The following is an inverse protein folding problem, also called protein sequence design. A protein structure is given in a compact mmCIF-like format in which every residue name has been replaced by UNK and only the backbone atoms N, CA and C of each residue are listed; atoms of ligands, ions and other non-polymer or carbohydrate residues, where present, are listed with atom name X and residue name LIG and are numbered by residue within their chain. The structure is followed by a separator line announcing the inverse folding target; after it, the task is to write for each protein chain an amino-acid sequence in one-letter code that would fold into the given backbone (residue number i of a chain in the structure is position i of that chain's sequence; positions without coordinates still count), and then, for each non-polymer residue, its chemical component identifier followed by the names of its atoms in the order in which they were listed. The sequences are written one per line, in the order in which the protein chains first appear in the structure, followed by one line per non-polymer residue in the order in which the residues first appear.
data_IF_165783594071
#
_entry.id   IF_165783594071
#
_cell.length_a   1.000
_cell.length_b   1.000
_cell.length_c   1.000
_cell.angle_alpha   90.00
_cell.angle_beta   90.00
_cell.angle_gamma   90.00
#
_symmetry.space_group_name_H-M   'P 1'
#
loop_
_entity.id
_entity.type
_entity.pdbx_description
1 polymer ?
#
# COMPACT_ATOMS: atom_id res chain seq x y z
N UNK A 1 -1.68 44.95 28.25
CA UNK A 1 -0.92 45.09 28.59
C UNK A 1 -0.46 44.49 27.15
N UNK A 2 -0.28 45.72 26.28
CA UNK A 2 -0.23 45.62 24.44
C UNK A 2 1.44 45.01 24.37
N UNK A 3 1.59 43.76 23.70
CA UNK A 3 2.75 43.40 22.67
C UNK A 3 2.76 41.97 22.63
N UNK A 4 2.17 41.66 21.16
CA UNK A 4 2.96 40.47 20.63
C UNK A 4 3.84 39.12 20.78
N UNK A 5 2.88 38.52 21.37
CA UNK A 5 3.75 37.30 21.71
C UNK A 5 3.83 36.11 20.87
N UNK A 6 4.85 36.52 19.85
CA UNK A 6 5.09 36.08 18.97
C UNK A 6 5.57 34.31 19.63
N UNK A 7 4.87 33.24 19.64
CA UNK A 7 5.06 32.09 20.39
C UNK A 7 7.00 31.98 19.80
N UNK A 8 7.82 31.97 20.72
CA UNK A 8 9.03 31.78 20.54
C UNK A 8 9.23 30.04 21.08
N UNK A 9 9.45 29.47 19.60
CA UNK A 9 9.70 28.15 19.46
C UNK A 9 11.16 27.79 20.45
N UNK A 10 10.89 26.83 21.67
CA UNK A 10 12.49 26.52 22.19
C UNK A 10 14.04 26.03 21.19
N UNK A 11 14.75 27.30 21.64
CA UNK A 11 16.04 26.43 20.50
C UNK A 11 15.93 24.94 20.76
N UNK A 12 15.63 23.72 21.36
CA UNK A 12 16.22 22.75 21.34
C UNK A 12 14.86 21.67 21.02
N UNK A 13 13.98 22.23 20.67
CA UNK A 13 12.49 21.81 20.41
C UNK A 13 13.28 20.77 18.78
N UNK A 14 12.76 19.57 19.06
CA UNK A 14 13.13 18.39 17.91
C UNK A 14 12.47 17.93 17.18
N UNK A 15 10.71 18.04 17.82
CA UNK A 15 9.47 17.66 17.24
C UNK A 15 8.40 18.45 17.44
N UNK A 16 8.05 19.07 16.36
CA UNK A 16 6.51 20.04 16.53
C UNK A 16 5.48 19.82 15.89
N UNK A 17 4.34 19.78 16.42
CA UNK A 17 3.28 19.16 16.17
C UNK A 17 2.08 19.98 16.56
N UNK A 18 1.25 20.52 15.09
CA UNK A 18 0.77 21.48 15.44
C UNK A 18 -0.82 21.03 14.53
N UNK A 19 -1.63 21.11 15.42
CA UNK A 19 -3.28 20.58 14.60
C UNK A 19 -3.95 22.19 14.90
N UNK A 20 -5.18 22.45 13.90
CA UNK A 20 -5.82 23.55 14.17
C UNK A 20 -5.59 24.49 14.57
N UNK A 21 -4.11 25.21 14.04
CA UNK A 21 -3.57 26.17 14.99
C UNK A 21 -3.52 27.05 13.79
N UNK A 22 -4.34 28.71 14.29
CA UNK A 22 -4.82 29.89 13.56
C UNK A 22 -3.37 30.83 13.78
N UNK A 23 -2.66 30.50 14.44
CA UNK A 23 -0.80 31.11 14.25
C UNK A 23 -0.11 31.19 13.16
N UNK A 24 0.35 32.14 13.04
CA UNK A 24 1.59 32.13 11.62
C UNK A 24 2.89 31.64 12.73
N UNK A 25 3.68 30.57 12.34
CA UNK A 25 4.79 30.34 12.71
C UNK A 25 5.89 31.65 12.04
N UNK A 26 6.28 32.19 12.52
CA UNK A 26 7.49 33.14 12.09
C UNK A 26 8.94 32.72 12.34
N UNK A 27 9.48 31.59 12.51
CA UNK A 27 10.43 31.43 12.94
C UNK A 27 10.32 29.48 13.27
N UNK A 28 10.95 28.50 12.54
CA UNK A 28 10.95 27.27 12.94
C UNK A 28 13.01 26.79 13.95
N UNK A 29 13.05 26.29 15.00
CA UNK A 29 14.04 26.44 15.42
C UNK A 29 15.15 25.37 14.54
N UNK A 30 16.26 26.08 14.70
CA UNK A 30 17.27 25.32 13.57
C UNK A 30 17.38 23.89 13.79
N UNK A 31 17.55 23.46 15.14
CA UNK A 31 17.57 21.84 15.23
C UNK A 31 16.03 21.28 15.06
N UNK A 32 14.96 21.36 14.79
CA UNK A 32 14.04 20.72 14.25
C UNK A 32 13.93 19.64 13.53
N UNK A 33 13.58 18.50 13.67
CA UNK A 33 13.85 17.01 13.14
C UNK A 33 12.59 17.02 12.29
N UNK A 34 11.19 17.49 13.39
CA UNK A 34 10.14 16.73 12.62
C UNK A 34 9.11 17.80 13.08
N UNK A 35 8.48 17.83 12.23
CA UNK A 35 6.90 18.89 11.99
C UNK A 35 5.85 18.13 10.98
N UNK A 36 5.09 18.23 12.11
CA UNK A 36 3.85 17.89 11.72
C UNK A 36 2.66 19.15 11.73
N UNK A 37 2.12 19.22 10.91
CA UNK A 37 1.55 20.42 10.60
C UNK A 37 -0.25 19.78 10.18
N UNK A 38 -1.14 19.73 10.89
CA UNK A 38 -2.81 20.07 10.56
C UNK A 38 -4.08 20.96 10.17
N UNK A 39 -4.43 21.25 9.22
CA UNK A 39 -5.36 22.06 9.37
C UNK A 39 -4.57 24.05 9.51
N UNK A 40 -3.46 24.20 9.07
CA UNK A 40 -2.35 25.09 9.19
C UNK A 40 -2.47 25.95 7.59
N UNK A 41 -3.42 27.07 8.19
CA UNK A 41 -3.60 27.87 6.99
C UNK A 41 -3.04 29.40 6.65
N UNK A 42 -2.05 29.40 7.61
CA UNK A 42 -1.27 30.73 7.24
C UNK A 42 0.77 29.98 6.68
N UNK A 43 1.29 30.64 5.71
CA UNK A 43 2.14 30.29 4.95
C UNK A 43 3.56 30.08 5.96
N UNK A 44 4.21 28.52 6.17
CA UNK A 44 5.16 28.17 6.35
C UNK A 44 6.47 29.46 6.43
N UNK A 45 7.32 29.96 7.67
CA UNK A 45 8.55 30.28 7.67
C UNK A 45 9.30 28.85 6.74
N UNK A 46 10.84 29.60 6.71
CA UNK A 46 11.57 28.67 6.08
C UNK A 46 12.40 27.56 7.00
N UNK A 47 11.76 26.50 6.15
CA UNK A 47 12.32 25.03 7.12
C UNK A 47 13.74 25.04 7.45
N UNK A 48 13.72 24.40 8.80
CA UNK A 48 14.77 24.74 9.28
C UNK A 48 16.10 23.11 8.68
N UNK A 49 17.15 23.71 8.14
CA UNK A 49 18.28 22.99 7.65
C UNK A 49 18.55 21.43 7.53
N UNK A 50 17.89 21.33 9.11
CA UNK A 50 18.22 19.61 9.89
C UNK A 50 16.94 19.10 9.65
N UNK A 51 15.72 19.32 9.15
CA UNK A 51 13.98 19.03 9.55
C UNK A 51 14.48 17.66 8.49
N UNK A 52 14.21 16.57 9.05
CA UNK A 52 14.41 15.21 8.53
C UNK A 52 12.53 14.78 7.77
N UNK A 53 11.93 14.97 9.40
CA UNK A 53 10.45 14.49 9.04
C UNK A 53 9.29 15.55 8.45
N UNK A 54 9.03 16.20 7.16
CA UNK A 54 7.33 16.68 7.46
C UNK A 54 5.99 16.06 7.01
N UNK A 55 5.24 16.23 8.05
CA UNK A 55 3.40 15.87 7.61
C UNK A 55 2.76 17.16 7.44
N UNK A 56 2.15 17.32 6.46
CA UNK A 56 1.01 18.56 5.86
C UNK A 56 -0.47 17.98 5.51
N UNK A 57 -0.75 17.99 6.89
CA UNK A 57 -2.60 17.73 7.21
C UNK A 57 -3.19 18.89 5.90
N UNK A 58 -4.00 19.47 5.55
CA UNK A 58 -5.04 20.06 4.88
C UNK A 58 -4.66 21.51 4.73
N UNK A 59 -3.38 21.60 4.67
CA UNK A 59 -2.70 22.81 4.30
C UNK A 59 -2.96 23.93 3.61
N UNK A 60 -3.42 25.13 3.03
CA UNK A 60 -3.73 25.83 2.06
C UNK A 60 -2.86 26.27 1.43
N UNK A 61 -1.99 27.23 2.32
CA UNK A 61 -0.80 27.81 1.73
C UNK A 61 0.21 26.91 1.50
N UNK A 62 0.97 27.64 -0.11
CA UNK A 62 2.18 26.84 -0.66
C UNK A 62 3.50 26.43 0.08
N UNK A 63 4.18 24.92 0.42
CA UNK A 63 5.27 24.93 1.00
C UNK A 63 6.42 25.49 0.36
N UNK A 64 7.12 26.32 1.25
CA UNK A 64 8.81 26.58 1.57
C UNK A 64 9.62 25.39 0.63
N UNK A 65 10.50 26.24 -0.12
CA UNK A 65 11.75 25.34 -0.38
C UNK A 65 11.98 24.06 0.58
N UNK A 66 12.35 22.47 0.17
CA UNK A 66 12.24 21.58 0.98
C UNK A 66 13.61 21.30 0.96
N UNK A 67 14.20 21.47 2.59
CA UNK A 67 15.36 21.05 2.86
C UNK A 67 16.24 19.64 1.94
N UNK A 68 17.24 20.20 2.02
CA UNK A 68 18.51 18.79 1.37
C UNK A 68 18.39 18.00 2.55
N UNK A 69 18.26 17.82 3.84
CA UNK A 69 18.53 16.86 4.31
C UNK A 69 17.23 16.05 4.89
N UNK A 70 15.94 16.10 4.32
CA UNK A 70 14.58 15.58 4.49
C UNK A 70 14.96 14.44 3.19
N UNK A 71 13.71 13.36 4.32
CA UNK A 71 13.92 12.08 4.61
C UNK A 71 12.52 11.53 4.26
N UNK A 72 11.54 12.13 5.01
CA UNK A 72 10.07 11.69 4.92
C UNK A 72 9.43 12.81 4.47
N UNK A 73 8.38 12.79 3.42
CA UNK A 73 7.20 13.84 2.87
C UNK A 73 6.01 13.01 3.52
N UNK A 74 5.20 13.56 4.36
CA UNK A 74 3.55 13.07 4.06
C UNK A 74 2.65 14.59 3.85
N UNK A 75 1.93 14.15 2.89
CA UNK A 75 0.96 15.48 2.70
C UNK A 75 -0.38 14.76 2.12
N UNK A 76 -1.22 15.18 2.81
CA UNK A 76 -2.68 14.87 2.74
C UNK A 76 -3.40 16.29 2.46
N UNK A 77 -4.34 16.29 1.32
CA UNK A 77 -5.20 17.48 0.76
C UNK A 77 -4.60 18.41 0.39
N UNK A 78 -3.46 18.60 0.02
CA UNK A 78 -2.75 19.89 -0.93
C UNK A 78 -3.08 20.38 -1.68
N UNK A 79 -3.24 22.14 -1.05
CA UNK A 79 -3.71 22.40 -1.91
C UNK A 79 -3.02 23.31 -3.22
N UNK A 80 -1.97 22.90 -3.03
CA UNK A 80 -0.78 23.99 -4.30
C UNK A 80 0.29 22.49 -4.75
N UNK A 81 1.05 22.51 -5.71
CA UNK A 81 1.81 21.98 -6.20
C UNK A 81 2.84 21.83 -5.20
N UNK A 82 3.62 20.68 -5.81
CA UNK A 82 4.98 20.37 -4.53
C UNK A 82 6.34 20.65 -5.03
N UNK A 83 6.95 21.72 -4.35
CA UNK A 83 8.63 22.22 -4.71
C UNK A 83 9.11 20.60 -5.41
N UNK A 84 10.49 21.46 -5.62
CA UNK A 84 11.13 20.05 -6.24
C UNK A 84 11.84 19.22 -5.38
N UNK A 85 11.51 18.32 -5.01
CA UNK A 85 11.76 16.61 -4.01
C UNK A 85 13.36 16.92 -3.91
N UNK A 86 13.68 16.95 -2.65
CA UNK A 86 15.25 16.56 -2.03
C UNK A 86 15.70 15.55 -2.21
N UNK A 87 17.12 15.25 -3.25
CA UNK A 87 17.97 14.13 -3.53
C UNK A 87 17.65 13.31 -2.65
N UNK A 88 17.66 13.65 -1.45
CA UNK A 88 18.11 12.91 -0.09
C UNK A 88 16.95 11.83 -0.01
N UNK A 89 15.42 12.37 0.02
CA UNK A 89 14.19 12.15 -0.15
C UNK A 89 13.99 10.35 0.06
N UNK A 90 13.93 9.42 0.80
CA UNK A 90 13.46 8.11 0.62
C UNK A 90 11.86 7.86 0.87
N UNK A 91 10.99 8.36 1.29
CA UNK A 91 9.55 8.07 1.13
C UNK A 91 8.90 9.30 1.20
N UNK A 92 7.62 8.86 0.65
CA UNK A 92 6.78 9.77 0.15
C UNK A 92 5.60 9.50 0.00
N UNK A 93 4.57 10.25 0.81
CA UNK A 93 3.15 9.76 0.63
C UNK A 93 2.34 10.72 0.69
N UNK A 94 1.40 11.30 -0.52
CA UNK A 94 0.74 11.94 -1.17
C UNK A 94 -0.99 10.95 -1.17
N UNK A 95 -2.18 11.82 -0.26
CA UNK A 95 -3.41 11.21 -0.20
C UNK A 95 -4.24 13.14 -0.75
N UNK A 96 -5.20 12.71 -1.59
CA UNK A 96 -5.94 13.39 -2.23
C UNK A 96 -5.11 15.06 -2.93
N UNK A 97 -3.70 14.70 -3.75
CA UNK A 97 -3.31 15.33 -4.14
C UNK A 97 -3.45 15.60 -5.88
N UNK A 98 -3.75 16.71 -6.32
CA UNK A 98 -4.42 16.93 -7.21
C UNK A 98 -3.27 17.91 -8.65
N UNK A 99 -2.30 17.96 -8.20
CA UNK A 99 -1.23 18.23 -8.95
C UNK A 99 -0.60 16.94 -9.85
N UNK A 100 0.13 17.21 -11.01
CA UNK A 100 1.36 16.48 -11.21
C UNK A 100 1.95 16.63 -10.33
N UNK A 101 3.07 15.19 -10.24
CA UNK A 101 3.91 15.04 -9.07
C UNK A 101 5.19 15.77 -10.18
N UNK A 102 6.06 16.30 -8.96
CA UNK A 102 7.60 16.30 -9.33
C UNK A 102 8.40 15.21 -9.56
N UNK A 103 9.72 15.58 -10.30
CA UNK A 103 10.76 14.34 -10.51
C UNK A 103 10.84 13.91 -9.23
N UNK A 104 10.66 12.47 -9.03
CA UNK A 104 10.83 11.75 -8.09
C UNK A 104 12.68 11.15 -7.95
N UNK A 105 12.97 11.38 -6.67
CA UNK A 105 14.57 11.34 -6.31
C UNK A 105 14.80 9.96 -6.24
N UNK A 106 16.30 10.03 -6.89
CA UNK A 106 16.54 8.20 -7.51
C UNK A 106 16.94 7.66 -6.33
N UNK A 107 16.87 8.34 -4.77
CA UNK A 107 17.17 7.44 -3.86
C UNK A 107 15.42 7.16 -3.05
N UNK A 108 14.83 7.40 -3.70
CA UNK A 108 13.12 7.30 -3.09
C UNK A 108 13.05 5.66 -3.08
N UNK A 109 12.70 5.24 -2.17
CA UNK A 109 12.62 3.91 -1.57
C UNK A 109 10.88 3.86 -1.45
N UNK A 110 10.10 4.25 -1.10
CA UNK A 110 8.66 4.48 -0.28
C UNK A 110 7.92 5.49 -1.11
N UNK A 111 6.71 5.07 -2.14
CA UNK A 111 5.94 5.84 -2.49
C UNK A 111 4.76 5.41 -2.47
N UNK A 112 3.85 6.15 -1.76
CA UNK A 112 2.32 6.31 -1.57
C UNK A 112 1.48 7.29 -1.90
N UNK A 113 0.45 6.81 -2.75
CA UNK A 113 -0.51 7.83 -3.66
C UNK A 113 -1.63 6.97 -3.18
N UNK A 114 -2.91 7.66 -2.55
CA UNK A 114 -3.90 7.21 -2.57
C UNK A 114 -4.70 8.52 -2.85
N UNK A 115 -5.47 8.31 -3.52
CA UNK A 115 -6.96 9.51 -4.69
C UNK A 115 -6.35 10.72 -5.21
N UNK A 116 -4.85 10.34 -5.70
CA UNK A 116 -4.00 10.77 -7.21
C UNK A 116 -4.40 11.15 -8.56
N UNK A 117 -5.34 12.53 -8.62
CA UNK A 117 -5.68 12.99 -9.95
C UNK A 117 -4.76 12.48 -11.15
N UNK A 118 -3.70 12.80 -11.00
CA UNK A 118 -2.52 12.25 -11.91
C UNK A 118 -1.77 10.94 -11.99
N UNK A 119 -2.15 10.17 -10.87
CA UNK A 119 -1.52 8.96 -10.83
C UNK A 119 -0.17 9.11 -10.62
N UNK A 120 0.52 8.01 -10.49
CA UNK A 120 1.93 7.53 -10.56
C UNK A 120 2.73 8.83 -11.83
N UNK A 121 3.93 8.85 -11.63
CA UNK A 121 4.75 8.93 -12.54
C UNK A 121 5.11 7.95 -13.71
N UNK A 122 5.00 8.20 -15.20
CA UNK A 122 5.58 7.48 -15.63
C UNK A 122 6.85 6.55 -15.74
N UNK A 123 7.69 7.29 -14.87
CA UNK A 123 8.84 6.15 -14.41
C UNK A 123 9.16 6.49 -13.11
N UNK A 124 9.76 4.78 -12.80
CA UNK A 124 9.82 5.06 -11.32
C UNK A 124 11.12 4.99 -10.94
N UNK A 125 11.34 5.41 -9.82
CA UNK A 125 12.62 5.48 -9.37
C UNK A 125 13.53 3.78 -9.22
N UNK A 126 14.34 3.26 -9.36
CA UNK A 126 15.23 2.28 -9.42
C UNK A 126 15.51 1.70 -7.82
N UNK A 127 15.09 2.44 -7.36
CA UNK A 127 15.51 1.96 -5.49
C UNK A 127 14.17 1.63 -5.23
N UNK A 128 13.26 1.88 -5.46
CA UNK A 128 11.70 1.93 -4.78
C UNK A 128 11.75 0.61 -4.67
N UNK A 129 11.12 0.20 -3.55
CA UNK A 129 10.99 -1.19 -3.00
C UNK A 129 9.79 -1.43 -2.00
N UNK A 130 8.89 -0.75 -2.14
CA UNK A 130 7.53 -0.40 -1.99
C UNK A 130 6.67 0.69 -2.72
N UNK A 131 5.86 0.51 -3.22
CA UNK A 131 4.63 1.42 -4.29
C UNK A 131 3.19 0.92 -3.52
N UNK A 132 2.66 1.74 -3.16
CA UNK A 132 1.13 1.74 -2.60
C UNK A 132 0.32 2.65 -3.06
N UNK A 133 -0.63 1.94 -3.68
CA UNK A 133 -1.80 3.35 -4.71
C UNK A 133 -2.99 2.34 -4.07
N UNK A 134 -3.77 3.73 -3.69
CA UNK A 134 -5.23 3.89 -3.38
C UNK A 134 -5.65 4.25 -4.56
N UNK A 135 -6.69 3.97 -4.98
CA UNK A 135 -7.92 4.92 -5.74
C UNK A 135 -7.24 5.42 -6.92
N UNK A 136 -6.17 5.11 -7.62
CA UNK A 136 -5.42 5.26 -8.72
C UNK A 136 -6.04 5.21 -9.76
N UNK A 137 -6.71 5.13 -10.79
CA UNK A 137 -7.44 4.90 -11.98
C UNK A 137 -6.83 4.81 -13.38
N UNK A 138 -5.55 5.51 -13.33
CA UNK A 138 -4.36 5.54 -14.59
C UNK A 138 -3.86 4.30 -14.27
N UNK A 139 -3.14 3.85 -15.79
CA UNK A 139 -2.28 2.30 -15.89
C UNK A 139 -0.99 2.55 -14.89
N UNK A 140 -0.49 1.54 -14.87
CA UNK A 140 0.32 1.30 -13.93
C UNK A 140 2.08 1.64 -14.82
N UNK A 141 2.45 2.43 -14.40
CA UNK A 141 3.91 2.35 -15.16
C UNK A 141 4.96 1.07 -14.84
N UNK A 142 5.77 1.32 -15.83
CA UNK A 142 7.08 0.10 -15.90
C UNK A 142 7.20 -0.04 -14.34
N UNK A 143 7.19 -1.03 -13.62
CA UNK A 143 7.45 -1.15 -12.29
C UNK A 143 8.88 -1.52 -12.23
N UNK A 144 10.02 -0.86 -11.15
CA UNK A 144 11.09 -0.95 -11.07
C UNK A 144 11.67 -2.72 -10.27
N UNK A 145 12.79 -3.24 -10.96
CA UNK A 145 13.11 -4.45 -10.31
C UNK A 145 13.62 -4.71 -9.08
N UNK A 146 13.46 -3.89 -8.37
CA UNK A 146 14.03 -3.51 -6.75
C UNK A 146 12.69 -3.58 -6.10
N UNK A 147 11.19 -3.40 -6.46
CA UNK A 147 10.00 -3.73 -6.06
C UNK A 147 10.24 -4.86 -5.63
N UNK A 148 9.88 -4.77 -4.20
CA UNK A 148 9.77 -5.65 -3.05
C UNK A 148 8.30 -5.72 -2.83
N UNK A 149 7.17 -5.02 -2.81
CA UNK A 149 5.91 -5.44 -2.00
C UNK A 149 5.31 -4.22 -2.93
N UNK A 150 3.84 -4.36 -3.42
CA UNK A 150 3.16 -3.46 -3.74
C UNK A 150 1.38 -3.61 -3.58
N UNK A 151 0.85 -2.65 -3.34
CA UNK A 151 0.34 -2.46 -2.55
C UNK A 151 -1.22 -2.10 -3.54
N UNK A 152 -2.16 -2.40 -4.31
CA UNK A 152 -3.20 -1.55 -5.21
C UNK A 152 -4.72 -2.05 -4.68
N UNK A 153 -5.02 -0.88 -4.68
CA UNK A 153 -6.63 -0.42 -3.70
C UNK A 153 -7.48 0.15 -4.88
N UNK A 154 -8.40 -0.61 -5.46
CA UNK A 154 -9.47 0.48 -5.96
C UNK A 154 -8.42 1.18 -7.50
N UNK A 155 -7.89 0.41 -7.88
CA UNK A 155 -6.99 1.11 -8.92
C UNK A 155 -7.15 0.16 -10.54
N UNK A 156 -6.68 0.50 -11.74
CA UNK A 156 -6.88 0.35 -12.83
C UNK A 156 -6.28 -1.43 -12.59
N UNK A 157 -6.89 -2.63 -13.57
CA UNK A 157 -6.37 -3.81 -13.79
C UNK A 157 -5.01 -3.97 -13.78
N UNK A 158 -4.03 -4.98 -13.38
CA UNK A 158 -3.11 -5.24 -13.54
C UNK A 158 -2.95 -5.94 -14.90
N UNK A 159 -1.84 -5.84 -16.08
CA UNK A 159 -1.73 -6.70 -17.12
C UNK A 159 -0.59 -7.58 -17.07
N UNK A 160 -0.73 -8.38 -18.52
CA UNK A 160 0.42 -9.46 -18.22
C UNK A 160 1.87 -8.56 -18.38
N UNK A 161 2.46 -9.02 -17.82
CA UNK A 161 4.23 -8.20 -17.96
C UNK A 161 4.42 -6.58 -16.89
N UNK A 162 3.21 -6.33 -16.13
CA UNK A 162 3.65 -5.28 -15.00
C UNK A 162 3.72 -6.21 -13.70
N UNK A 163 4.35 -6.91 -13.38
CA UNK A 163 4.88 -7.39 -12.22
C UNK A 163 6.11 -8.32 -12.52
N UNK A 164 7.14 -7.11 -11.76
CA UNK A 164 8.85 -7.83 -11.94
C UNK A 164 9.15 -8.65 -11.07
N UNK A 165 10.23 -9.39 -11.57
CA UNK A 165 10.35 -10.40 -11.01
C UNK A 165 10.68 -10.69 -9.97
N UNK A 166 11.35 -10.30 -9.53
CA UNK A 166 11.86 -9.84 -7.82
C UNK A 166 10.46 -9.60 -6.90
N UNK A 167 9.34 -9.30 -7.22
CA UNK A 167 8.07 -9.13 -6.32
C UNK A 167 8.21 -10.00 -5.54
N UNK A 168 7.89 -9.66 -4.31
CA UNK A 168 7.80 -10.62 -3.00
C UNK A 168 6.39 -10.82 -2.20
N UNK A 169 5.95 -9.71 -2.15
CA UNK A 169 4.67 -9.32 -1.83
C UNK A 169 3.75 -8.60 -2.41
N UNK A 170 2.41 -9.18 -2.63
CA UNK A 170 1.10 -8.30 -3.20
C UNK A 170 0.06 -8.45 -3.28
N UNK A 171 -0.28 -7.20 -2.73
CA UNK A 171 -1.87 -6.80 -1.73
C UNK A 171 -2.98 -6.02 -3.25
N UNK A 172 -4.18 -6.84 -3.47
CA UNK A 172 -4.91 -6.62 -4.20
C UNK A 172 -6.29 -6.42 -3.65
N UNK A 173 -6.55 -5.09 -3.37
CA UNK A 173 -8.07 -4.97 -3.22
C UNK A 173 -9.18 -4.50 -3.85
N UNK A 174 -10.47 -5.04 -3.92
CA UNK A 174 -11.32 -4.82 -5.15
C UNK A 174 -11.05 -4.85 -6.58
N UNK A 175 -10.22 -6.42 -6.76
CA UNK A 175 -9.89 -7.14 -7.63
C UNK A 175 -11.13 -7.83 -8.13
N UNK A 176 -11.72 -7.19 -9.08
CA UNK A 176 -12.78 -6.94 -10.05
C UNK A 176 -12.39 -7.79 -11.32
N UNK A 177 -10.82 -8.26 -11.66
CA UNK A 177 -10.52 -8.59 -13.03
C UNK A 177 -9.34 -9.40 -12.27
N UNK A 178 -8.96 -10.45 -13.93
CA UNK A 178 -7.95 -11.53 -14.02
C UNK A 178 -7.03 -10.56 -13.24
N UNK A 179 -5.94 -11.46 -12.11
CA UNK A 179 -4.85 -11.67 -12.42
C UNK A 179 -3.76 -11.31 -13.32
N UNK A 180 -2.81 -11.12 -13.36
CA UNK A 180 -1.60 -11.27 -14.49
C UNK A 180 -0.71 -12.61 -13.90
N UNK A 181 0.13 -13.53 -14.65
CA UNK A 181 1.14 -14.27 -14.44
C UNK A 181 1.82 -13.95 -12.89
N UNK A 182 2.04 -14.57 -11.84
CA UNK A 182 2.36 -14.28 -10.43
C UNK A 182 4.08 -14.54 -10.92
N UNK A 183 4.59 -13.54 -10.24
CA UNK A 183 6.19 -13.95 -10.52
C UNK A 183 6.71 -14.74 -9.82
N UNK A 184 7.38 -15.67 -9.62
CA UNK A 184 8.14 -17.22 -9.16
C UNK A 184 8.70 -16.57 -7.86
N UNK A 185 8.95 -15.27 -7.76
CA UNK A 185 9.64 -14.87 -6.24
C UNK A 185 8.58 -14.50 -5.21
N UNK A 186 7.39 -14.38 -5.86
CA UNK A 186 6.68 -14.23 -4.62
C UNK A 186 6.17 -14.99 -3.62
N UNK A 187 5.72 -14.79 -2.25
CA UNK A 187 5.94 -15.18 -1.10
C UNK A 187 4.50 -14.96 -0.75
N UNK A 188 3.99 -13.75 -0.49
CA UNK A 188 3.06 -13.38 -0.21
C UNK A 188 1.91 -12.78 -0.94
N UNK A 189 0.47 -13.00 -1.09
CA UNK A 189 -0.17 -12.36 -1.86
C UNK A 189 -1.54 -12.73 -0.53
N UNK A 190 -2.15 -10.96 -1.16
CA UNK A 190 -3.63 -10.96 -0.29
C UNK A 190 -4.30 -10.37 -1.47
N UNK A 191 -5.69 -11.53 -2.05
CA UNK A 191 -6.57 -11.08 -2.70
C UNK A 191 -7.89 -10.09 -1.83
N UNK A 192 -8.27 -9.18 -2.15
CA UNK A 192 -9.84 -8.97 -1.34
C UNK A 192 -10.38 -8.76 -2.54
N UNK A 193 -11.90 -9.07 -2.77
CA UNK A 193 -12.75 -8.68 -3.84
C UNK A 193 -13.40 -7.56 -3.09
N UNK A 194 -14.29 -6.80 -4.75
CA UNK A 194 -15.37 -6.50 -4.38
C UNK A 194 -16.23 -6.59 -3.60
N UNK A 195 -16.64 -5.70 -2.59
CA UNK A 195 -18.54 -5.86 -1.86
C UNK A 195 -19.30 -6.54 -2.68
N UNK A 196 -19.75 -7.37 -3.03
CA UNK A 196 -21.18 -8.06 -4.17
C UNK A 196 -20.25 -8.39 -4.78
N UNK A 197 -18.84 -8.53 -4.98
CA UNK A 197 -18.55 -9.77 -6.44
C UNK A 197 -19.30 -10.71 -6.35
N UNK A 198 -19.54 -11.11 -7.60
CA UNK A 198 -20.38 -12.58 -7.70
C UNK A 198 -19.00 -13.70 -7.54
N UNK A 199 -19.46 -14.80 -7.66
CA UNK A 199 -18.49 -15.93 -7.02
C UNK A 199 -17.87 -15.62 -8.80
N UNK A 200 -18.45 -15.36 -9.49
CA UNK A 200 -17.75 -15.74 -11.32
C UNK A 200 -16.78 -14.35 -11.46
N UNK A 201 -17.17 -13.29 -10.93
CA UNK A 201 -15.87 -12.42 -10.83
C UNK A 201 -14.43 -13.15 -9.60
N UNK A 202 -15.38 -13.28 -8.67
CA UNK A 202 -13.87 -14.18 -7.99
C UNK A 202 -13.25 -14.76 -8.70
N UNK A 203 -14.03 -15.93 -9.11
CA UNK A 203 -12.95 -17.03 -10.13
C UNK A 203 -12.07 -16.42 -11.43
N UNK A 204 -13.05 -15.14 -12.10
CA UNK A 204 -12.55 -14.70 -13.12
C UNK A 204 -10.91 -14.19 -12.45
N UNK A 205 -10.92 -12.95 -11.03
CA UNK A 205 -9.97 -12.84 -10.80
C UNK A 205 -8.68 -13.81 -10.51
N UNK A 206 -9.18 -15.07 -9.85
CA UNK A 206 -7.87 -16.03 -10.01
C UNK A 206 -8.14 -17.08 -10.77
N UNK A 207 -8.57 -16.16 -12.08
CA UNK A 207 -8.43 -17.03 -13.53
C UNK A 207 -7.06 -17.66 -14.20
N UNK A 208 -5.90 -17.34 -13.62
CA UNK A 208 -4.47 -18.04 -13.88
C UNK A 208 -4.29 -19.31 -13.39
N UNK A 209 -5.06 -19.61 -12.62
CA UNK A 209 -4.91 -20.87 -11.88
C UNK A 209 -5.45 -22.78 -13.20
N UNK A 210 -5.70 -22.13 -14.24
CA UNK A 210 -6.31 -23.41 -14.90
C UNK A 210 -5.16 -23.52 -15.52
N UNK A 211 -4.95 -25.18 -15.54
CA UNK A 211 -5.05 -26.87 -16.49
C UNK A 211 -6.54 -27.67 -16.39
N UNK A 212 -7.59 -27.33 -16.08
CA UNK A 212 -8.27 -28.04 -16.39
C UNK A 212 -9.59 -27.85 -17.80
N UNK A 213 -9.32 -28.46 -18.64
CA UNK A 213 -10.48 -28.88 -19.84
C UNK A 213 -12.28 -28.75 -19.17
N UNK A 214 -13.21 -27.43 -20.17
CA UNK A 214 -13.97 -27.57 -19.61
C UNK A 214 -14.71 -28.75 -19.61
N UNK A 215 -15.13 -29.30 -18.96
CA UNK A 215 -16.26 -30.68 -19.03
C UNK A 215 -17.42 -30.46 -17.78
N UNK A 216 -18.89 -29.94 -18.93
CA UNK A 216 -20.05 -30.27 -18.38
C UNK A 216 -20.69 -29.61 -17.01
N UNK A 217 -21.33 -28.39 -17.02
CA UNK A 217 -22.26 -28.38 -15.89
C UNK A 217 -21.50 -27.65 -14.50
N UNK A 218 -21.30 -26.29 -14.21
CA UNK A 218 -20.89 -25.55 -13.47
C UNK A 218 -21.58 -25.29 -12.49
N UNK A 219 -22.55 -26.23 -11.77
CA UNK A 219 -23.03 -26.18 -10.74
C UNK A 219 -21.77 -26.35 -9.15
N UNK A 220 -20.99 -25.57 -9.30
CA UNK A 220 -19.96 -25.62 -7.77
C UNK A 220 -19.17 -24.90 -7.68
N UNK A 221 -18.74 -23.68 -6.87
CA UNK A 221 -18.19 -22.81 -6.35
C UNK A 221 -16.40 -23.29 -6.22
N UNK A 222 -15.82 -23.94 -7.11
CA UNK A 222 -14.57 -24.85 -6.25
C UNK A 222 -13.52 -23.99 -7.13
N UNK A 223 -12.52 -23.31 -6.12
CA UNK A 223 -11.12 -22.82 -6.40
C UNK A 223 -10.13 -23.50 -6.69
N UNK A 224 -10.03 -23.48 -8.50
CA UNK A 224 -8.87 -24.41 -8.71
C UNK A 224 -7.70 -23.79 -8.51
N UNK A 225 -6.85 -24.37 -7.47
CA UNK A 225 -5.11 -23.85 -7.51
C UNK A 225 -3.96 -24.16 -7.96
N UNK A 226 -4.11 -24.31 -9.14
CA UNK A 226 -3.31 -24.94 -10.24
C UNK A 226 -2.51 -23.28 -10.38
N UNK A 227 -1.00 -23.39 -10.96
CA UNK A 227 0.53 -22.24 -10.90
C UNK A 227 0.62 -21.95 -9.64
N UNK A 228 0.33 -22.07 -8.34
CA UNK A 228 0.94 -21.35 -7.64
C UNK A 228 2.59 -21.12 -7.79
N UNK A 229 3.40 -19.80 -7.26
CA UNK A 229 4.30 -19.53 -7.28
C UNK A 229 5.21 -20.34 -6.10
N UNK A 230 6.28 -21.74 -6.86
CA UNK A 230 6.88 -22.37 -5.75
C UNK A 230 7.37 -21.46 -4.61
N UNK A 231 7.36 -20.34 -4.13
CA UNK A 231 7.78 -19.64 -2.72
C UNK A 231 6.57 -18.70 -2.16
N UNK A 232 5.44 -19.53 -3.00
CA UNK A 232 4.26 -18.43 -2.16
C UNK A 232 3.85 -19.54 -1.09
N UNK A 233 4.01 -18.62 0.31
CA UNK A 233 3.70 -19.42 1.34
C UNK A 233 2.36 -18.85 2.09
N UNK A 234 1.88 -17.54 2.15
CA UNK A 234 1.22 -16.81 2.31
C UNK A 234 0.36 -16.23 1.56
N UNK A 235 -1.68 -16.89 1.26
CA UNK A 235 -2.26 -17.11 0.62
C UNK A 235 -3.30 -16.27 1.62
N UNK A 236 -3.97 -14.86 1.18
CA UNK A 236 -5.00 -14.48 2.48
C UNK A 236 -6.36 -14.27 1.26
N UNK A 237 -7.30 -14.99 1.39
CA UNK A 237 -8.33 -14.71 0.49
C UNK A 237 -9.42 -14.15 1.31
N UNK A 238 -9.71 -12.74 1.49
CA UNK A 238 -10.89 -11.90 2.13
C UNK A 238 -12.31 -11.62 1.26
N UNK A 239 -13.22 -12.33 2.09
CA UNK A 239 -14.56 -12.37 0.95
C UNK A 239 -15.06 -13.45 0.11
N UNK A 240 -14.02 -14.50 -0.06
CA UNK A 240 -14.25 -15.90 -0.86
C UNK A 240 -14.73 -16.48 0.01
N UNK A 241 -16.13 -17.79 -0.74
CA UNK A 241 -16.22 -18.97 -0.54
C UNK A 241 -15.50 -19.86 -0.95
N UNK A 242 -14.48 -20.60 -0.29
CA UNK A 242 -13.45 -21.58 -0.34
C UNK A 242 -13.79 -23.00 -0.65
N UNK A 243 -14.07 -23.64 -1.96
CA UNK A 243 -14.02 -25.21 -1.82
C UNK A 243 -13.18 -25.62 -2.51
N UNK A 244 -11.93 -26.55 -2.15
CA UNK A 244 -11.22 -27.42 -2.51
C UNK A 244 -11.95 -28.61 -3.37
N UNK A 245 -10.83 -28.78 -4.85
CA UNK A 245 -11.46 -30.08 -5.26
C UNK A 245 -10.71 -31.41 -4.65
N UNK A 246 -10.77 -32.30 -4.29
CA UNK A 246 -10.26 -33.88 -3.69
C UNK A 246 -9.34 -33.84 -4.67
N UNK A 247 -8.22 -33.10 -5.30
CA UNK A 247 -7.14 -33.59 -5.87
C UNK A 247 -6.55 -32.97 -6.24
N UNK A 248 -5.66 -31.82 -5.85
CA UNK A 248 -5.24 -30.58 -5.61
C UNK A 248 -3.94 -30.66 -4.69
N UNK A 249 -2.72 -31.57 -5.05
CA UNK A 249 -2.46 -31.05 -3.74
C UNK A 249 -1.53 -29.83 -3.44
N UNK A 250 -2.00 -29.12 -2.88
CA UNK A 250 -1.26 -27.62 -2.04
C UNK A 250 -0.08 -27.67 -1.68
N UNK A 251 1.08 -26.87 -2.07
CA UNK A 251 2.53 -27.05 -1.13
C UNK A 251 2.34 -27.51 -0.01
N UNK A 252 2.91 -28.07 0.83
CA UNK A 252 3.32 -28.39 2.57
C UNK A 252 3.52 -27.07 3.14
N UNK A 253 3.88 -26.38 2.44
CA UNK A 253 4.79 -25.03 3.07
C UNK A 253 3.86 -23.44 2.65
N UNK A 254 2.42 -23.71 2.68
CA UNK A 254 1.71 -23.13 1.91
C UNK A 254 0.50 -22.48 3.28
N UNK A 255 0.62 -21.40 4.38
CA UNK A 255 -0.26 -21.01 5.17
C UNK A 255 -1.94 -20.53 4.22
N UNK A 256 -2.75 -20.63 4.13
CA UNK A 256 -3.78 -20.48 3.40
C UNK A 256 -5.15 -19.80 4.65
N UNK A 257 -5.05 -18.15 4.65
CA UNK A 257 -5.76 -17.63 5.59
C UNK A 257 -7.28 -16.57 4.53
N UNK A 258 -8.17 -17.51 5.14
CA UNK A 258 -9.46 -16.86 5.10
C UNK A 258 -10.30 -16.29 6.07
N UNK A 259 -10.70 -15.26 5.27
CA UNK A 259 -10.99 -14.08 5.86
C UNK A 259 -12.61 -13.87 5.96
N UNK A 260 -13.60 -13.89 6.71
CA UNK A 260 -14.93 -13.30 6.52
C UNK A 260 -16.29 -13.77 5.79
N UNK A 261 -16.12 -15.33 5.82
CA UNK A 261 -16.90 -16.06 5.01
C UNK A 261 -17.88 -16.83 6.15
N UNK A 262 -18.33 -17.83 5.42
CA UNK A 262 -19.50 -18.98 6.08
C UNK A 262 -18.91 -20.10 5.09
N UNK A 263 -18.20 -21.11 5.77
CA UNK A 263 -17.66 -22.47 5.14
C UNK A 263 -19.38 -23.29 5.37
N UNK A 264 -19.32 -23.63 3.58
CA UNK A 264 -20.74 -24.34 3.59
C UNK A 264 -19.87 -25.58 3.09
N UNK A 265 -20.10 -26.39 4.02
CA UNK A 265 -19.45 -27.66 3.80
C UNK A 265 -18.54 -27.88 4.78
N UNK A 266 -19.21 -28.78 5.93
CA UNK A 266 -18.08 -28.95 7.10
C UNK A 266 -18.01 -30.72 6.89
N UNK A 267 -18.29 -31.08 5.73
CA UNK A 267 -17.84 -32.70 5.98
C UNK A 267 -16.99 -33.01 4.38
N UNK A 268 -16.64 -31.84 3.57
CA UNK A 268 -15.33 -31.95 2.83
C UNK A 268 -13.78 -31.80 2.94
N UNK A 269 -14.17 -31.04 4.39
CA UNK A 269 -12.72 -31.38 4.76
C UNK A 269 -11.89 -32.02 5.36
N UNK A 270 -12.36 -33.19 5.90
CA UNK A 270 -12.02 -34.45 6.39
C UNK A 270 -10.92 -35.34 5.11
N UNK A 271 -11.73 -34.89 4.04
CA UNK A 271 -10.97 -35.54 2.40
C UNK A 271 -10.02 -34.96 2.14
N UNK A 272 -9.56 -34.04 2.44
CA UNK A 272 -8.85 -33.04 1.85
C UNK A 272 -7.45 -33.71 2.29
N UNK A 273 -6.67 -34.17 1.40
CA UNK A 273 -5.36 -34.58 1.76
C UNK A 273 -4.61 -33.65 2.00
N UNK A 274 -4.50 -32.29 3.27
CA UNK A 274 -3.91 -31.42 3.67
C UNK A 274 -2.20 -31.04 3.81
N UNK A 275 -2.00 -32.09 3.78
CA UNK A 275 -0.19 -32.21 4.07
C UNK A 275 -0.32 -31.80 5.10
N UNK A 276 1.36 -30.83 5.67
CA UNK A 276 1.41 -30.13 6.92
C UNK A 276 0.69 -28.98 6.86
N UNK A 277 -0.04 -28.95 5.67
CA UNK A 277 -0.63 -27.24 5.50
C UNK A 277 -1.65 -26.60 6.66
N UNK A 278 -1.36 -25.06 7.31
CA UNK A 278 -1.88 -24.80 8.65
C UNK A 278 -3.12 -23.77 7.45
N UNK A 279 -4.22 -24.37 8.16
CA UNK A 279 -5.43 -23.41 7.34
C UNK A 279 -5.84 -22.56 8.64
N UNK A 280 -5.84 -21.03 8.95
CA UNK A 280 -6.56 -20.38 9.83
C UNK A 280 -7.37 -19.59 9.26
N UNK A 281 -8.78 -20.17 10.44
CA UNK A 281 -9.74 -18.80 10.37
C UNK A 281 -9.39 -17.68 11.13
N UNK A 282 -9.44 -16.94 10.74
CA UNK A 282 -9.26 -15.40 11.20
C UNK A 282 -10.80 -14.22 11.44
N UNK A 283 -10.41 -13.53 12.09
CA UNK A 283 -11.59 -12.56 12.86
C UNK A 283 -11.82 -11.58 11.35
N UNK A 284 -13.27 -11.64 11.35
CA UNK A 284 -13.52 -9.83 10.44
C UNK A 284 -13.22 -8.98 10.20
N UNK A 285 -12.01 -8.28 11.47
CA UNK A 285 -11.59 -7.37 11.05
C UNK A 285 -10.78 -6.97 10.05
N UNK A 286 -11.24 -5.73 9.37
CA UNK A 286 -10.84 -5.33 8.11
C UNK A 286 -9.36 -4.99 9.30
N UNK A 287 -8.29 -5.93 8.59
CA UNK A 287 -7.05 -6.04 8.74
C UNK A 287 -5.89 -5.24 7.50
N UNK A 288 -6.37 -3.94 7.98
CA UNK A 288 -4.84 -2.91 7.03
C UNK A 288 -3.72 -3.28 7.63
N UNK A 289 -3.11 -3.51 6.60
CA UNK A 289 -1.50 -4.29 6.73
C UNK A 289 -0.84 -3.29 6.40
N UNK A 290 -0.44 -3.01 7.71
CA UNK A 290 0.59 -1.75 7.77
C UNK A 290 2.28 -2.22 7.41
N UNK A 291 2.67 -2.46 6.15
CA UNK A 291 4.02 -2.71 5.72
C UNK A 291 5.16 -1.73 6.46
N UNK A 292 5.33 -2.42 7.65
CA UNK A 292 6.31 -1.99 8.81
C UNK A 292 7.74 -2.59 8.02
N UNK A 293 8.93 -1.57 8.20
CA UNK A 293 10.32 -2.21 7.97
C UNK A 293 11.04 -2.22 9.51
N UNK A 294 10.88 -2.99 10.27
CA UNK A 294 12.00 -3.19 11.39
C UNK A 294 13.13 -4.23 11.08
N UNK A 295 13.89 -3.90 10.76
CA UNK A 295 15.53 -4.94 10.70
C UNK A 295 15.58 -5.83 9.94
N UNK A 296 15.26 -6.20 8.21
CA UNK A 296 15.47 -6.87 7.42
C UNK A 296 14.23 -8.22 7.88
N UNK A 297 13.62 -8.20 8.39
CA UNK A 297 11.96 -9.11 8.68
C UNK A 297 11.29 -8.17 8.17
N UNK A 298 10.23 -8.27 7.54
CA UNK A 298 8.77 -7.73 7.31
C UNK A 298 7.88 -8.72 8.54
N UNK A 299 7.63 -8.06 9.60
CA UNK A 299 6.80 -8.32 10.99
C UNK A 299 5.02 -7.81 10.26
N UNK A 300 4.79 -8.56 10.84
CA UNK A 300 3.09 -8.36 10.71
C UNK A 300 2.70 -7.56 12.46
N UNK A 301 2.71 -6.49 11.64
CA UNK A 301 2.55 -5.25 13.16
C UNK A 301 1.31 -4.65 12.61
N UNK A 302 -0.06 -4.57 13.30
CA UNK A 302 -1.16 -3.70 13.72
C UNK A 302 -0.71 -2.22 13.61
N UNK A 303 -0.68 -1.35 13.08
CA UNK A 303 -0.48 0.33 12.99
C UNK A 303 -1.70 0.79 12.79
N UNK A 304 -2.25 1.82 13.07
CA UNK A 304 -3.29 2.65 12.89
C UNK A 304 -3.21 4.05 12.37
N UNK A 305 -3.40 3.52 10.85
CA UNK A 305 -3.41 4.67 9.91
C UNK A 305 -5.02 4.94 9.77
N UNK A 306 -5.77 6.29 10.06
CA UNK A 306 -7.08 6.31 10.06
C UNK A 306 -7.09 7.10 8.29
N UNK A 307 -7.78 6.21 7.58
CA UNK A 307 -8.65 6.07 5.83
C UNK A 307 -9.82 7.28 6.09
#
# INVERSE_FOLDING_TARGET
MHARDAAVLPSGLRRLCLAHSTHALRCLPEGLRVLELQEHEHALPPLPPALEELTLSRCTQPTPPLPASLRALDMTDAAHALPPLPCALRSLALTGYRYTLPELPPALEVLKLANCAAGPPARLPDQLSLLVLHACQSPLPPLPPRLHALSLSYCAPLRPGDLPGGLRQLLVQDATHALPPLPAALCCLSVELARGASCAEALQALKLWRHVAPTGQLDTKALHLGGVPPRLRVLQLNGFEVTLAERETLPASLELVVLGTHFVGRELLAEVDWGSAAVRRGAAEPVFMCLTERGGNVDVGKSAWHW
#
